data_IF_295944342976
#
_entry.id   IF_295944342976
#
_cell.length_a   1.000
_cell.length_b   1.000
_cell.length_c   1.000
_cell.angle_alpha   90.00
_cell.angle_beta   90.00
_cell.angle_gamma   90.00
#
_symmetry.space_group_name_H-M   'P 1'
#
loop_
_entity.id
_entity.type
_entity.pdbx_description
1 polymer ?
#
# COMPACT_ATOMS: atom_id res chain seq x y z
N UNK A 1 -13.76 5.32 14.36
CA UNK A 1 -13.12 4.03 13.56
C UNK A 1 -11.77 4.48 12.77
N UNK A 2 -10.74 5.56 13.37
CA UNK A 2 -9.52 5.72 13.09
C UNK A 2 -8.45 4.94 13.56
N UNK A 3 -9.07 4.38 14.59
CA UNK A 3 -7.90 3.51 15.45
C UNK A 3 -8.38 1.90 15.46
N UNK A 4 -9.30 1.81 14.52
CA UNK A 4 -9.43 0.40 14.23
C UNK A 4 -8.42 -0.47 12.85
N UNK A 5 -8.54 0.67 12.34
CA UNK A 5 -7.64 -0.09 11.26
C UNK A 5 -6.56 -0.08 11.29
N UNK A 6 -5.82 0.93 12.29
CA UNK A 6 -4.10 0.82 12.89
C UNK A 6 -4.51 -0.51 13.86
N UNK A 7 -4.98 -0.31 14.50
CA UNK A 7 -5.46 -1.87 15.42
C UNK A 7 -5.61 -3.19 14.43
N UNK A 8 -6.46 -2.77 13.36
CA UNK A 8 -6.41 -4.24 12.26
C UNK A 8 -4.71 -4.48 11.59
N UNK A 9 -3.87 -3.45 10.92
CA UNK A 9 -3.09 -3.70 10.61
C UNK A 9 -1.97 -4.25 11.86
N UNK A 10 -1.57 -3.41 12.81
CA UNK A 10 -1.08 -3.95 13.77
C UNK A 10 -1.77 -5.37 14.43
N UNK A 11 -2.94 -5.63 15.01
CA UNK A 11 -3.50 -6.81 15.86
C UNK A 11 -3.02 -7.81 14.26
N UNK A 12 -3.40 -7.48 12.78
CA UNK A 12 -3.47 -8.66 12.04
C UNK A 12 -1.71 -8.96 12.04
N UNK A 13 -1.01 -8.19 11.78
CA UNK A 13 0.94 -8.51 11.72
C UNK A 13 1.33 -9.12 12.80
N UNK A 14 0.69 -8.67 14.06
CA UNK A 14 0.65 -9.17 15.75
C UNK A 14 0.33 -10.57 15.44
N UNK A 15 -0.69 -10.66 15.46
CA UNK A 15 -1.49 -12.13 15.48
C UNK A 15 -0.73 -13.12 14.53
N UNK A 16 -0.46 -12.84 13.03
CA UNK A 16 -0.24 -13.45 12.08
C UNK A 16 1.22 -14.21 12.92
N UNK A 17 2.00 -13.35 13.22
CA UNK A 17 3.61 -13.72 13.81
C UNK A 17 3.69 -14.46 14.73
N UNK A 18 2.86 -13.60 15.92
CA UNK A 18 3.33 -14.10 17.38
C UNK A 18 2.06 -15.73 17.61
N UNK A 19 1.08 -15.89 17.05
CA UNK A 19 0.50 -16.84 17.03
C UNK A 19 0.33 -17.90 16.12
N UNK A 20 1.82 -17.77 15.54
CA UNK A 20 2.14 -18.95 13.75
C UNK A 20 2.11 -19.62 14.66
N UNK A 21 1.51 -21.15 13.88
CA UNK A 21 1.78 -22.64 14.34
C UNK A 21 1.08 -22.88 15.43
N UNK A 22 0.40 -22.35 15.87
CA UNK A 22 -1.11 -22.82 17.28
C UNK A 22 -1.59 -23.51 15.92
N UNK A 23 -2.46 -24.09 17.55
CA UNK A 23 -3.31 -25.06 17.39
C UNK A 23 -4.59 -24.35 16.48
N UNK A 24 -5.05 -23.35 17.19
CA UNK A 24 -5.91 -22.45 17.45
C UNK A 24 -6.16 -21.05 15.95
N UNK A 25 -4.85 -21.24 15.98
CA UNK A 25 -4.68 -19.89 14.71
C UNK A 25 -4.89 -21.05 12.91
N UNK A 26 -4.22 -22.35 13.26
CA UNK A 26 -4.65 -23.26 12.47
C UNK A 26 -5.42 -23.84 11.92
N UNK A 27 -6.75 -23.84 12.79
CA UNK A 27 -8.14 -24.57 12.81
C UNK A 27 -8.79 -22.87 12.10
N UNK A 28 -8.51 -21.63 13.06
CA UNK A 28 -9.29 -20.81 12.17
C UNK A 28 -9.07 -20.07 10.81
N UNK A 29 -7.58 -20.39 10.87
CA UNK A 29 -7.41 -19.74 9.02
C UNK A 29 -7.98 -21.18 7.89
N UNK A 30 -8.03 -22.45 8.48
CA UNK A 30 -8.13 -23.65 7.68
C UNK A 30 -9.87 -23.69 7.67
N UNK A 31 -10.45 -22.80 8.74
CA UNK A 31 -12.28 -22.10 8.42
C UNK A 31 -12.47 -21.44 7.51
N UNK A 32 -12.06 -20.80 7.64
CA UNK A 32 -11.20 -19.60 6.68
C UNK A 32 -11.49 -19.99 5.05
N UNK A 33 -10.40 -20.54 4.90
CA UNK A 33 -10.29 -21.09 3.56
C UNK A 33 -11.58 -22.31 3.05
N UNK A 34 -11.71 -23.13 3.79
CA UNK A 34 -13.12 -23.93 3.21
C UNK A 34 -14.39 -22.62 3.08
N UNK A 35 -14.53 -21.69 4.08
CA UNK A 35 -15.41 -20.50 3.79
C UNK A 35 -15.14 -19.86 2.59
N UNK A 36 -14.24 -19.86 1.74
CA UNK A 36 -13.50 -19.17 1.11
C UNK A 36 -13.99 -19.64 -0.18
N UNK A 37 -13.56 -20.60 -0.24
CA UNK A 37 -13.42 -22.05 -1.44
C UNK A 37 -15.21 -22.24 -1.45
N UNK A 38 -16.03 -22.46 -0.64
CA UNK A 38 -17.31 -22.14 -0.72
C UNK A 38 -17.58 -20.68 -1.62
N UNK A 39 -17.63 -20.29 -1.22
CA UNK A 39 -17.79 -18.88 -1.82
C UNK A 39 -17.52 -18.56 -2.98
N UNK A 40 -15.76 -18.65 -3.61
CA UNK A 40 -15.61 -18.87 -4.83
C UNK A 40 -16.34 -19.88 -5.48
N UNK A 41 -16.51 -21.40 -5.38
CA UNK A 41 -17.40 -22.43 -6.29
C UNK A 41 -18.87 -21.34 -6.44
N UNK A 42 -19.44 -21.20 -5.31
CA UNK A 42 -21.20 -20.19 -5.80
C UNK A 42 -21.00 -19.63 -6.46
N UNK A 43 -19.83 -18.24 -6.00
CA UNK A 43 -19.68 -17.64 -6.97
C UNK A 43 -19.27 -17.59 -8.81
N UNK A 44 -19.05 -18.83 -8.91
CA UNK A 44 -18.66 -19.68 -9.91
C UNK A 44 -19.98 -20.38 -10.96
N UNK A 45 -20.72 -20.69 -9.79
CA UNK A 45 -21.91 -21.16 -9.59
C UNK A 45 -23.25 -20.41 -10.55
N UNK A 46 -23.50 -19.04 -10.11
CA UNK A 46 -23.92 -17.82 -9.57
C UNK A 46 -23.37 -17.27 -11.27
N UNK A 47 -22.83 -17.52 -11.91
CA UNK A 47 -21.69 -16.89 -12.82
C UNK A 47 -22.26 -18.08 -14.20
N UNK A 48 -22.33 -19.23 -13.83
CA UNK A 48 -22.90 -20.26 -15.01
C UNK A 48 -24.60 -20.46 -14.61
N UNK A 49 -25.00 -19.77 -14.02
CA UNK A 49 -26.62 -19.46 -14.01
C UNK A 49 -27.04 -18.63 -14.65
N UNK A 50 -25.96 -17.26 -14.93
CA UNK A 50 -26.06 -16.25 -15.68
C UNK A 50 -25.98 -16.71 -17.28
N UNK A 51 -24.74 -17.47 -17.52
CA UNK A 51 -24.24 -17.90 -18.80
C UNK A 51 -25.38 -18.63 -19.80
N UNK A 52 -26.15 -19.90 -18.99
CA UNK A 52 -27.10 -20.91 -19.11
C UNK A 52 -27.78 -21.41 -18.02
N UNK A 53 -28.45 -20.12 -17.77
CA UNK A 53 -30.02 -20.51 -16.99
C UNK A 53 -30.74 -21.57 -16.96
N UNK A 54 -31.55 -22.33 -18.32
CA UNK A 54 -32.22 -23.10 -18.31
C UNK A 54 -31.13 -24.59 -17.73
N UNK A 55 -30.14 -24.55 -18.10
CA UNK A 55 -29.14 -25.61 -16.95
C UNK A 55 -28.72 -26.04 -15.68
N UNK A 56 -28.76 -24.50 -15.77
CA UNK A 56 -27.94 -24.68 -14.12
C UNK A 56 -29.10 -23.52 -13.55
N UNK A 57 -30.32 -23.74 -13.16
CA UNK A 57 -32.06 -22.79 -12.59
C UNK A 57 -31.53 -22.72 -11.31
N UNK A 58 -30.24 -21.94 -10.83
CA UNK A 58 -29.24 -22.44 -9.04
C UNK A 58 -30.67 -21.21 -8.44
N UNK A 59 -31.13 -20.23 -8.95
CA UNK A 59 -32.12 -19.23 -8.68
C UNK A 59 -33.15 -19.59 -7.60
N UNK A 60 -33.47 -21.04 -8.31
CA UNK A 60 -34.69 -21.54 -7.53
C UNK A 60 -34.53 -22.44 -6.14
N UNK A 61 -33.01 -22.47 -5.84
CA UNK A 61 -32.99 -23.41 -4.90
C UNK A 61 -31.62 -22.91 -3.82
N UNK A 62 -31.50 -21.66 -4.52
CA UNK A 62 -30.47 -20.67 -3.63
C UNK A 62 -30.94 -19.20 -3.44
N UNK A 63 -31.41 -19.06 -2.18
CA UNK A 63 -31.32 -17.67 -1.75
C UNK A 63 -30.41 -16.42 -2.69
N UNK A 64 -29.23 -16.61 -2.04
CA UNK A 64 -28.15 -15.57 -2.72
C UNK A 64 -28.30 -15.49 -4.40
N UNK A 65 -28.33 -16.62 -4.96
CA UNK A 65 -28.49 -16.91 -6.34
C UNK A 65 -30.03 -16.54 -7.02
N UNK A 66 -31.05 -16.62 -6.13
CA UNK A 66 -32.32 -15.47 -6.54
C UNK A 66 -32.18 -14.40 -6.41
N UNK A 67 -31.54 -13.56 -4.90
CA UNK A 67 -31.16 -12.66 -5.00
C UNK A 67 -30.83 -11.90 -6.54
N UNK A 68 -29.54 -12.22 -6.91
CA UNK A 68 -28.89 -11.92 -7.78
C UNK A 68 -29.67 -12.30 -9.37
N UNK A 69 -30.24 -13.41 -9.20
CA UNK A 69 -31.21 -13.26 -10.39
C UNK A 69 -32.54 -12.43 -10.46
N UNK A 70 -32.87 -12.24 -8.94
CA UNK A 70 -34.31 -11.10 -9.43
C UNK A 70 -33.52 -9.73 -9.84
N UNK A 71 -32.41 -9.36 -9.30
CA UNK A 71 -31.94 -7.93 -9.28
C UNK A 71 -30.72 -7.77 -10.66
N UNK A 72 -30.66 -9.03 -11.50
CA UNK A 72 -30.03 -9.27 -12.53
C UNK A 72 -29.48 -8.35 -13.63
N UNK A 73 -30.73 -7.26 -13.56
CA UNK A 73 -30.50 -5.88 -14.62
C UNK A 73 -29.32 -5.06 -13.60
N UNK A 74 -29.10 -5.23 -12.78
CA UNK A 74 -28.18 -4.40 -11.82
C UNK A 74 -27.06 -4.81 -11.62
N UNK A 75 -26.78 -6.42 -10.99
CA UNK A 75 -26.21 -7.45 -11.04
C UNK A 75 -26.08 -8.42 -12.04
N UNK A 76 -25.19 -7.35 -13.14
CA UNK A 76 -25.09 -8.03 -14.54
C UNK A 76 -24.04 -9.69 -14.53
N UNK A 77 -23.85 -9.94 -15.87
CA UNK A 77 -22.62 -10.90 -16.09
C UNK A 77 -21.26 -10.30 -15.47
N UNK A 78 -20.88 -8.77 -15.62
CA UNK A 78 -20.03 -8.38 -15.57
C UNK A 78 -19.66 -7.92 -14.09
N UNK A 79 -20.88 -7.59 -13.12
CA UNK A 79 -20.82 -7.46 -12.13
C UNK A 79 -20.23 -8.76 -11.63
N UNK A 80 -20.50 -9.66 -11.81
CA UNK A 80 -20.24 -11.06 -11.34
C UNK A 80 -18.71 -11.25 -11.47
N UNK A 81 -18.25 -11.01 -12.63
CA UNK A 81 -16.74 -11.29 -13.17
C UNK A 81 -15.99 -10.04 -11.97
N UNK A 82 -16.26 -8.57 -11.84
CA UNK A 82 -15.79 -7.84 -10.90
C UNK A 82 -15.96 -8.46 -9.31
N UNK A 83 -17.01 -9.49 -8.98
CA UNK A 83 -17.44 -10.39 -7.67
C UNK A 83 -16.02 -11.39 -7.80
N UNK A 84 -15.89 -12.34 -8.58
CA UNK A 84 -14.94 -12.78 -8.89
C UNK A 84 -13.39 -12.49 -8.65
N UNK A 85 -13.30 -11.67 -9.78
CA UNK A 85 -11.54 -10.88 -9.26
C UNK A 85 -11.63 -10.52 -7.57
N UNK A 86 -12.11 -9.72 -7.13
CA UNK A 86 -12.14 -9.20 -5.32
C UNK A 86 -12.29 -10.54 -4.79
N UNK A 87 -12.65 -11.78 -4.77
CA UNK A 87 -12.01 -12.71 -4.40
C UNK A 87 -10.83 -13.35 -4.95
N UNK A 88 -10.27 -13.51 -5.77
CA UNK A 88 -9.11 -13.57 -6.08
C UNK A 88 -7.94 -12.85 -5.79
N UNK A 89 -8.07 -11.44 -5.37
CA UNK A 89 -7.44 -10.50 -4.61
C UNK A 89 -7.16 -10.92 -3.07
N UNK A 90 -8.29 -11.24 -2.35
CA UNK A 90 -8.29 -11.48 -1.25
C UNK A 90 -7.66 -12.57 -0.77
N UNK A 91 -8.10 -14.15 -1.68
CA UNK A 91 -6.91 -15.19 -1.78
C UNK A 91 -6.01 -14.67 -1.93
N UNK A 92 -5.51 -13.91 -2.59
CA UNK A 92 -4.36 -13.64 -2.92
C UNK A 92 -3.61 -12.78 -1.39
N UNK A 93 -4.15 -12.06 -1.09
CA UNK A 93 -3.98 -11.98 0.41
C UNK A 93 -3.81 -12.60 1.50
N UNK A 94 -4.88 -13.45 1.41
CA UNK A 94 -4.62 -14.77 2.51
C UNK A 94 -3.46 -15.48 1.85
N UNK A 95 -2.85 -15.99 1.39
CA UNK A 95 -1.74 -16.65 0.48
C UNK A 95 -0.77 -15.72 1.13
N UNK A 96 -0.71 -14.47 1.12
CA UNK A 96 0.50 -14.02 1.44
C UNK A 96 0.54 -13.59 2.60
N UNK A 97 0.27 -13.88 3.44
CA UNK A 97 -0.07 -13.20 5.18
C UNK A 97 -0.50 -14.92 5.53
N UNK A 98 -0.96 -15.51 5.46
CA UNK A 98 -1.38 -16.66 6.48
C UNK A 98 -0.75 -18.03 5.96
N UNK A 99 -0.67 -18.37 4.55
CA UNK A 99 0.03 -19.77 4.35
C UNK A 99 1.34 -19.28 4.13
N UNK A 100 2.12 -18.11 4.04
CA UNK A 100 3.85 -17.70 4.09
C UNK A 100 4.20 -17.97 5.41
N UNK A 101 5.45 -18.01 5.53
CA UNK A 101 6.26 -19.11 6.96
C UNK A 101 6.68 -17.43 7.18
N UNK A 102 6.00 -16.67 8.38
CA UNK A 102 6.08 -15.50 8.72
C UNK A 102 7.86 -15.46 9.58
N UNK A 103 8.28 -16.06 9.50
CA UNK A 103 10.44 -16.46 9.62
C UNK A 103 11.18 -15.90 8.32
N UNK A 104 10.25 -15.54 7.29
CA UNK A 104 11.43 -14.71 6.00
C UNK A 104 11.07 -13.22 6.43
N UNK A 105 12.20 -13.15 5.40
CA UNK A 105 12.85 -11.66 6.08
C UNK A 105 11.60 -10.93 5.46
N UNK A 106 10.72 -10.71 4.49
CA UNK A 106 9.51 -9.95 4.23
C UNK A 106 8.30 -9.52 5.51
N UNK A 107 8.27 -10.67 6.32
CA UNK A 107 7.12 -10.38 7.17
C UNK A 107 8.14 -9.77 8.24
N UNK A 108 9.55 -10.36 8.79
CA UNK A 108 10.07 -9.80 9.74
C UNK A 108 10.30 -8.26 9.65
N UNK A 109 10.54 -7.36 7.88
CA UNK A 109 10.52 -6.30 7.85
C UNK A 109 9.49 -5.79 8.10
N UNK A 110 8.13 -6.27 7.85
CA UNK A 110 6.87 -5.83 8.05
C UNK A 110 6.25 -5.37 9.71
N UNK A 111 6.97 -6.62 10.13
CA UNK A 111 6.91 -6.65 11.95
C UNK A 111 7.67 -5.73 12.73
N UNK A 112 8.95 -5.43 12.07
CA UNK A 112 9.63 -4.25 12.67
C UNK A 112 8.86 -2.82 12.26
N UNK A 113 8.09 -2.93 11.25
CA UNK A 113 8.02 -1.33 10.73
C UNK A 113 6.77 -1.10 11.13
N UNK A 114 5.87 -2.26 11.29
CA UNK A 114 4.34 -1.66 11.69
C UNK A 114 4.00 -2.78 13.37
N UNK A 115 4.53 -3.74 13.87
CA UNK A 115 4.21 -3.98 15.14
C UNK A 115 5.56 -3.29 16.14
N UNK A 116 6.40 -3.81 16.12
CA UNK A 116 7.65 -3.15 17.21
C UNK A 116 7.76 -1.41 16.81
N UNK A 117 7.35 -0.74 16.38
CA UNK A 117 7.33 0.64 16.09
C UNK A 117 6.26 0.81 16.85
N UNK A 118 4.72 0.67 16.65
CA UNK A 118 3.74 0.95 16.85
C UNK A 118 3.75 0.78 18.25
N UNK A 119 4.65 -0.33 18.74
CA UNK A 119 4.73 -0.82 20.65
C UNK A 119 5.39 0.79 21.50
N UNK A 120 6.36 1.03 20.61
CA UNK A 120 7.51 1.70 20.83
C UNK A 120 7.12 3.27 20.78
N UNK A 121 6.02 3.76 20.04
CA UNK A 121 5.03 5.09 19.88
C UNK A 121 4.20 4.98 21.02
N UNK A 122 3.67 4.13 20.93
CA UNK A 122 2.87 3.60 22.57
C UNK A 122 3.55 3.89 23.81
N UNK A 123 4.75 3.39 24.29
CA UNK A 123 5.69 3.62 25.24
C UNK A 123 6.25 5.08 24.93
N UNK A 124 6.04 5.32 24.33
CA UNK A 124 6.59 7.08 23.92
C UNK A 124 5.29 7.87 23.96
N UNK A 125 4.19 7.71 24.73
CA UNK A 125 3.20 8.75 24.45
C UNK A 125 3.32 9.61 25.93
N UNK A 126 3.27 11.04 25.11
CA UNK A 126 3.47 12.46 26.14
C UNK A 126 2.16 12.17 26.66
N UNK A 127 2.21 12.60 28.18
CA UNK A 127 1.26 12.75 28.96
C UNK A 127 0.34 14.35 28.35
N UNK A 128 -1.11 13.83 28.63
CA UNK A 128 -2.32 14.48 28.03
C UNK A 128 -1.66 16.27 28.16
N UNK A 129 -1.37 16.50 29.78
CA UNK A 129 -1.21 17.70 30.12
C UNK A 129 0.15 18.29 29.48
N UNK A 130 1.08 17.68 29.21
CA UNK A 130 2.35 17.98 28.10
C UNK A 130 1.38 18.44 26.93
N UNK A 131 0.49 17.43 26.22
CA UNK A 131 -0.23 17.52 24.83
C UNK A 131 -0.72 18.97 24.48
N UNK A 132 -1.45 19.19 25.86
CA UNK A 132 -2.25 19.99 25.77
C UNK A 132 -1.41 21.28 26.40
N UNK A 133 -0.44 21.61 26.30
CA UNK A 133 0.34 22.86 26.82
C UNK A 133 0.43 22.88 25.38
N UNK A 134 1.14 21.81 25.20
CA UNK A 134 2.54 22.28 23.17
C UNK A 134 1.11 22.42 22.50
N UNK A 135 -0.02 21.83 22.71
CA UNK A 135 -1.20 22.71 21.73
C UNK A 135 -1.30 23.86 21.86
N UNK A 136 -1.55 24.58 23.17
CA UNK A 136 -1.65 25.64 23.29
C UNK A 136 -1.03 26.78 23.72
N UNK A 137 0.15 26.55 23.71
CA UNK A 137 1.55 27.52 23.25
C UNK A 137 1.36 27.52 21.62
N UNK A 138 1.51 26.46 20.95
CA UNK A 138 1.49 26.51 19.13
C UNK A 138 -0.29 27.60 18.36
N UNK A 139 -1.02 27.11 19.70
CA UNK A 139 -2.24 28.16 19.37
C UNK A 139 -2.28 29.27 19.72
N UNK A 140 -1.56 29.92 20.84
CA UNK A 140 -1.34 31.12 21.04
C UNK A 140 -0.20 31.92 19.66
N UNK A 141 0.86 31.25 19.34
CA UNK A 141 1.70 31.35 18.49
C UNK A 141 1.10 31.90 16.78
N UNK A 142 -0.15 30.94 16.46
CA UNK A 142 -0.51 30.86 15.26
C UNK A 142 -1.71 31.70 14.77
N UNK A 143 -2.06 31.98 16.40
CA UNK A 143 -3.12 33.29 16.43
C UNK A 143 -2.46 34.36 16.40
N UNK A 144 -1.69 34.69 17.02
CA UNK A 144 -0.95 36.28 16.70
C UNK A 144 -0.35 36.20 15.25
N UNK A 145 0.29 34.81 14.88
CA UNK A 145 1.03 34.98 13.63
C UNK A 145 -0.27 35.21 12.29
N UNK A 146 -1.52 34.80 12.57
CA UNK A 146 -2.85 35.44 11.83
C UNK A 146 -3.41 36.53 12.02
N UNK A 147 -3.49 36.88 13.44
CA UNK A 147 -4.13 38.36 13.57
C UNK A 147 -2.96 39.30 12.93
N UNK A 148 -1.48 39.16 12.79
CA UNK A 148 -0.43 39.95 11.82
C UNK A 148 -1.04 39.78 10.92
N UNK A 149 -0.92 38.83 9.67
CA UNK A 149 -1.04 38.56 8.24
C UNK A 149 -2.33 38.72 7.87
N UNK A 150 -3.18 38.88 8.76
CA UNK A 150 -4.70 39.02 8.37
C UNK A 150 -5.80 39.70 9.59
N UNK A 151 -4.90 40.52 9.35
CA UNK A 151 -6.09 41.80 10.20
C UNK A 151 -7.70 41.75 9.74
N UNK A 152 -8.35 41.69 8.89
CA UNK A 152 -9.77 41.94 8.97
C UNK A 152 -10.38 40.89 8.86
N UNK A 153 -9.71 39.26 8.68
CA UNK A 153 -10.05 37.90 9.19
C UNK A 153 -10.13 37.48 10.44
N UNK A 154 -8.96 37.68 11.40
CA UNK A 154 -8.92 38.13 12.82
C UNK A 154 -9.89 38.82 13.37
N UNK A 155 -10.73 39.69 12.73
CA UNK A 155 -12.02 40.04 13.59
C UNK A 155 -13.12 39.23 13.58
N UNK A 156 -13.29 38.37 12.66
CA UNK A 156 -14.14 37.42 12.59
C UNK A 156 -13.83 36.40 13.30
N UNK A 157 -13.96 36.26 14.70
CA UNK A 157 -13.15 35.44 15.43
C UNK A 157 -13.76 33.90 15.72
N UNK A 158 -14.79 33.33 15.23
CA UNK A 158 -14.96 32.01 14.85
C UNK A 158 -14.83 31.01 14.18
N UNK A 159 -14.42 32.01 12.96
CA UNK A 159 -13.85 31.73 11.40
C UNK A 159 -12.55 31.81 11.35
N UNK A 160 -12.07 32.74 12.39
CA UNK A 160 -10.11 32.59 12.39
C UNK A 160 -9.84 31.75 13.38
N UNK A 161 -10.33 31.12 14.91
CA UNK A 161 -10.15 30.42 15.88
C UNK A 161 -10.31 28.76 15.08
N UNK A 162 -11.44 28.98 14.41
CA UNK A 162 -10.95 27.41 13.59
C UNK A 162 -10.57 26.73 12.66
N UNK A 163 -9.87 27.93 11.48
CA UNK A 163 -8.88 28.21 11.00
C UNK A 163 -7.37 27.92 11.38
N UNK A 164 -7.07 28.59 12.60
CA UNK A 164 -5.98 28.48 13.40
C UNK A 164 -6.21 26.99 14.49
N UNK A 165 -7.31 26.97 15.07
CA UNK A 165 -7.53 25.29 15.60
C UNK A 165 -7.24 24.01 14.59
N UNK A 166 -7.73 24.46 13.51
CA UNK A 166 -7.52 23.10 12.03
C UNK A 166 -5.80 23.21 12.02
N UNK A 167 -5.24 24.49 12.17
CA UNK A 167 -3.85 24.28 11.85
C UNK A 167 -3.23 23.87 12.84
N UNK A 168 -3.49 24.29 14.15
CA UNK A 168 -3.16 23.52 15.28
C UNK A 168 -2.96 21.91 15.28
N UNK A 169 -4.38 21.25 15.26
CA UNK A 169 -4.59 20.05 14.76
C UNK A 169 -3.69 19.69 14.16
N UNK A 170 -3.51 19.94 12.89
CA UNK A 170 -2.61 19.61 11.91
C UNK A 170 -1.23 19.34 12.31
N UNK A 171 -0.63 20.33 12.27
CA UNK A 171 0.72 20.72 12.99
C UNK A 171 1.12 20.04 14.10
N UNK A 172 -0.02 19.83 15.00
CA UNK A 172 0.13 18.60 16.33
C UNK A 172 0.11 17.39 15.68
N UNK A 173 -0.30 16.91 14.62
CA UNK A 173 -0.35 15.68 14.18
C UNK A 173 1.22 15.52 13.61
N UNK A 174 1.32 16.67 12.44
CA UNK A 174 2.49 16.58 11.89
C UNK A 174 4.10 16.49 12.76
N UNK A 175 3.41 17.41 13.35
CA UNK A 175 5.06 17.56 15.04
C UNK A 175 5.23 16.18 15.81
N UNK A 176 3.46 15.29 16.18
CA UNK A 176 3.93 14.31 16.73
C UNK A 176 3.77 14.65 18.41
N UNK A 177 2.84 16.24 18.34
CA UNK A 177 3.08 16.68 19.91
C UNK A 177 2.91 15.29 21.37
N UNK A 178 1.66 14.88 20.39
CA UNK A 178 1.39 13.55 21.67
C UNK A 178 2.29 12.76 21.53
N UNK A 179 3.77 12.42 21.57
CA UNK A 179 5.28 12.09 21.55
C UNK A 179 5.84 12.40 22.60
N UNK A 180 6.62 12.32 23.43
CA UNK A 180 7.48 12.20 24.08
C UNK A 180 8.88 12.09 23.23
N UNK A 181 9.19 12.97 22.33
CA UNK A 181 10.02 12.90 21.13
C UNK A 181 11.87 12.48 21.96
N UNK A 182 11.97 13.01 22.53
CA UNK A 182 13.73 12.18 23.92
C UNK A 182 13.06 10.88 24.19
N UNK A 183 12.31 10.19 24.63
CA UNK A 183 11.60 9.34 24.74
C UNK A 183 12.02 8.35 23.98
N UNK A 184 11.15 8.67 22.72
CA UNK A 184 10.73 8.21 21.21
C UNK A 184 12.09 7.95 20.53
N UNK A 185 13.23 8.83 20.77
CA UNK A 185 14.57 8.91 20.41
C UNK A 185 15.37 8.14 20.95
N UNK A 186 15.48 7.87 22.32
CA UNK A 186 15.93 6.84 23.01
C UNK A 186 15.49 5.15 22.39
N UNK A 187 13.97 5.18 23.05
CA UNK A 187 13.89 3.96 22.72
C UNK A 187 13.60 3.16 21.64
N UNK A 188 12.89 4.06 20.37
CA UNK A 188 12.53 3.76 18.96
C UNK A 188 13.35 3.64 18.15
N UNK A 189 14.59 2.30 18.37
CA UNK A 189 15.42 1.81 17.18
C UNK A 189 15.13 0.11 16.65
N UNK A 190 14.39 0.47 15.32
CA UNK A 190 14.23 -0.52 14.66
C UNK A 190 14.92 -1.36 14.55
N UNK A 191 14.79 -2.93 14.70
CA UNK A 191 15.86 -4.04 14.75
C UNK A 191 16.33 -4.14 13.32
N UNK A 192 15.76 -4.15 12.23
CA UNK A 192 16.21 -4.82 11.01
C UNK A 192 16.87 -2.88 10.20
N UNK A 193 16.18 -2.17 10.83
CA UNK A 193 16.38 -0.59 10.17
C UNK A 193 16.42 0.63 11.50
N UNK A 194 17.57 0.10 12.19
CA UNK A 194 18.03 1.19 13.36
C UNK A 194 18.16 2.56 13.53
N UNK A 195 18.32 2.87 11.90
CA UNK A 195 18.95 4.27 11.50
C UNK A 195 17.70 5.23 11.06
N UNK A 196 16.82 4.67 10.40
CA UNK A 196 15.96 5.22 9.74
C UNK A 196 15.22 6.44 10.14
N UNK A 197 15.15 7.20 9.12
CA UNK A 197 14.78 8.76 9.65
C UNK A 197 13.02 8.83 10.04
N UNK A 198 13.14 9.66 11.00
CA UNK A 198 11.84 9.73 12.12
C UNK A 198 10.76 10.18 11.19
N UNK A 199 11.19 10.72 10.00
CA UNK A 199 10.49 11.04 8.98
C UNK A 199 9.08 10.68 8.65
N UNK A 200 10.03 9.36 8.07
CA UNK A 200 9.27 8.31 7.06
C UNK A 200 8.92 7.31 8.23
N UNK A 201 9.13 7.23 9.52
CA UNK A 201 8.10 7.15 10.54
C UNK A 201 6.71 7.87 10.63
N UNK A 202 6.96 9.05 10.80
CA UNK A 202 5.76 10.02 10.66
C UNK A 202 4.72 9.57 9.72
N UNK A 203 5.25 9.83 8.57
CA UNK A 203 4.39 9.48 7.07
C UNK A 203 3.69 7.93 7.01
N UNK A 204 4.48 7.26 7.67
CA UNK A 204 3.39 5.61 7.76
C UNK A 204 2.37 5.81 8.96
N UNK A 205 2.59 6.52 10.13
CA UNK A 205 1.68 7.11 11.09
C UNK A 205 0.41 7.56 10.57
N UNK A 206 0.97 8.57 9.62
CA UNK A 206 -0.23 9.39 9.36
C UNK A 206 -0.44 8.45 7.81
N UNK A 207 -0.18 7.62 6.82
CA UNK A 207 -0.55 6.87 5.49
C UNK A 207 -1.37 5.75 5.95
N UNK A 208 -1.66 5.21 7.85
CA UNK A 208 -2.07 4.52 7.99
C UNK A 208 -3.46 4.84 8.72
N UNK A 209 -4.03 6.30 8.59
CA UNK A 209 -4.99 6.96 9.24
C UNK A 209 -6.28 7.92 8.53
N UNK A 210 -6.15 6.81 7.35
CA UNK A 210 -7.82 7.41 6.61
C UNK A 210 -8.43 6.34 5.80
N UNK A 211 -9.60 6.90 6.25
CA UNK A 211 -11.08 6.09 5.59
C UNK A 211 -12.21 5.08 6.14
N UNK A 212 -12.76 4.70 6.28
CA UNK A 212 -14.24 4.15 6.44
C UNK A 212 -15.41 4.45 5.45
N UNK A 213 -16.38 3.04 5.80
CA UNK A 213 -17.36 3.19 6.15
C UNK A 213 -18.28 2.28 7.08
N UNK A 214 -19.51 2.31 7.31
CA UNK A 214 -20.35 1.59 7.99
C UNK A 214 -21.35 1.91 7.09
N UNK A 215 -22.51 0.55 6.71
CA UNK A 215 -23.91 0.93 6.61
C UNK A 215 -24.21 -0.27 6.21
N UNK A 216 -25.46 -1.07 6.32
CA UNK A 216 -26.77 -1.54 6.78
C UNK A 216 -27.50 -2.26 7.64
N UNK A 217 -29.00 -1.79 7.91
CA UNK A 217 -29.63 -3.11 8.29
C UNK A 217 -31.13 -3.02 7.99
N UNK A 218 -31.73 -4.13 7.38
CA UNK A 218 -33.22 -3.95 7.91
C UNK A 218 -34.02 -5.08 7.17
N UNK A 219 -34.40 -5.98 7.30
CA UNK A 219 -35.64 -7.04 7.11
C UNK A 219 -36.50 -7.88 7.67
N UNK A 220 -37.60 -7.89 6.57
CA UNK A 220 -38.52 -8.53 7.45
C UNK A 220 -38.93 -10.06 7.28
N UNK A 221 -39.67 -10.64 8.33
CA UNK A 221 -40.40 -12.20 8.43
C UNK A 221 -40.24 -13.50 7.81
N UNK A 222 -39.98 -14.23 8.10
CA UNK A 222 -40.09 -15.60 8.68
C UNK A 222 -39.17 -16.25 9.67
N UNK A 223 -39.40 -16.86 10.42
CA UNK A 223 -38.24 -17.28 11.73
C UNK A 223 -37.23 -18.22 11.49
N UNK A 224 -37.42 -19.54 10.44
CA UNK A 224 -36.41 -20.28 9.98
C UNK A 224 -35.96 -19.85 8.47
N UNK A 225 -36.46 -19.45 7.63
CA UNK A 225 -36.02 -18.25 6.90
C UNK A 225 -34.90 -17.33 6.97
N UNK A 226 -35.25 -16.45 8.34
CA UNK A 226 -34.21 -15.91 8.91
C UNK A 226 -33.35 -16.24 9.70
N UNK A 227 -33.25 -17.25 9.99
CA UNK A 227 -31.97 -17.87 10.73
C UNK A 227 -31.90 -18.99 9.54
N UNK A 228 -31.41 -18.86 8.71
CA UNK A 228 -30.46 -19.72 7.48
C UNK A 228 -30.58 -18.68 6.96
N UNK A 229 -31.03 -17.34 6.57
CA UNK A 229 -30.27 -15.79 5.44
C UNK A 229 -29.49 -15.05 6.91
N UNK A 230 -29.75 -15.10 8.13
CA UNK A 230 -28.74 -14.65 9.13
C UNK A 230 -27.63 -15.16 9.11
N UNK A 231 -27.71 -16.98 8.87
CA UNK A 231 -26.60 -17.10 9.09
C UNK A 231 -25.55 -17.15 7.74
N UNK A 232 -26.49 -17.23 6.58
CA UNK A 232 -25.81 -16.96 5.56
C UNK A 232 -25.26 -15.42 5.31
N UNK A 233 -25.80 -14.20 5.62
CA UNK A 233 -25.21 -13.12 5.97
C UNK A 233 -24.34 -12.72 6.52
N UNK A 234 -24.04 -13.34 8.01
CA UNK A 234 -23.28 -13.56 8.53
C UNK A 234 -22.35 -14.07 8.19
N UNK A 235 -22.12 -15.43 7.55
CA UNK A 235 -21.15 -15.64 7.01
C UNK A 235 -20.25 -14.74 5.49
N UNK A 236 -21.45 -14.54 4.80
CA UNK A 236 -21.07 -13.38 3.79
C UNK A 236 -20.55 -12.46 4.25
N UNK A 237 -21.50 -11.52 4.95
CA UNK A 237 -20.57 -10.74 5.74
C UNK A 237 -19.38 -10.48 6.34
N UNK A 238 -18.89 -11.80 6.57
CA UNK A 238 -17.98 -12.16 7.63
C UNK A 238 -16.49 -12.40 6.67
N UNK A 239 -17.17 -13.26 5.33
CA UNK A 239 -15.67 -13.65 4.18
C UNK A 239 -15.66 -12.47 3.01
N UNK A 240 -16.71 -11.51 3.44
CA UNK A 240 -16.66 -10.12 2.00
C UNK A 240 -15.77 -9.03 3.16
N UNK A 241 -15.94 -8.81 4.34
CA UNK A 241 -15.35 -8.48 5.80
C UNK A 241 -13.75 -8.58 5.31
N UNK A 242 -13.32 -9.98 5.52
CA UNK A 242 -12.06 -10.87 5.63
C UNK A 242 -11.33 -10.55 4.64
N UNK A 243 -11.75 -10.58 2.91
CA UNK A 243 -11.69 -10.38 1.88
C UNK A 243 -10.75 -8.89 1.97
N UNK A 244 -11.92 -8.08 1.94
CA UNK A 244 -11.89 -6.79 1.88
C UNK A 244 -9.97 -6.00 3.04
N UNK A 245 -10.36 -6.48 4.26
CA UNK A 245 -9.02 -6.25 5.55
C UNK A 245 -7.98 -7.45 4.81
N UNK A 246 -7.87 -8.30 3.88
CA UNK A 246 -7.07 -8.76 3.42
C UNK A 246 -6.09 -7.71 2.19
N UNK A 247 -6.70 -7.88 1.50
CA UNK A 247 -6.61 -6.73 0.04
C UNK A 247 -6.27 -4.81 0.73
N UNK A 248 -6.72 -4.57 2.18
CA UNK A 248 -6.25 -3.63 2.63
C UNK A 248 -5.21 -3.91 3.52
N UNK A 249 -4.83 -4.91 3.98
CA UNK A 249 -3.38 -5.44 4.44
C UNK A 249 -2.78 -5.21 3.20
N UNK A 250 -2.57 -5.93 2.22
CA UNK A 250 -1.97 -6.20 1.37
C UNK A 250 -0.87 -4.53 0.59
N UNK A 251 -2.72 -4.17 0.30
CA UNK A 251 -1.61 -2.63 -0.31
C UNK A 251 -1.15 -1.66 1.02
N UNK A 252 -1.37 -1.57 2.18
CA UNK A 252 -1.05 -1.20 3.52
C UNK A 252 0.18 -1.28 3.40
N UNK A 253 1.00 -2.83 3.27
CA UNK A 253 1.66 -3.27 3.88
C UNK A 253 2.93 -2.63 2.55
N UNK A 254 2.56 -2.65 1.50
CA UNK A 254 3.42 -2.57 0.46
C UNK A 254 3.94 -0.94 0.28
N UNK A 255 2.88 -0.48 0.31
CA UNK A 255 3.11 1.39 1.09
C UNK A 255 3.84 1.34 1.77
N UNK A 256 3.43 0.84 3.21
CA UNK A 256 4.17 1.13 4.14
C UNK A 256 5.93 0.31 4.17
N UNK A 257 5.93 -0.32 3.32
CA UNK A 257 7.43 -0.78 3.19
C UNK A 257 8.06 0.18 2.32
N UNK A 258 7.47 0.55 1.28
CA UNK A 258 7.68 1.41 0.01
C UNK A 258 8.33 3.03 0.71
N UNK A 259 7.39 3.34 1.52
CA UNK A 259 7.63 4.71 1.86
C UNK A 259 9.04 4.30 3.10
N UNK A 260 9.09 3.43 4.11
CA UNK A 260 10.29 3.08 5.09
C UNK A 260 11.55 3.17 3.62
N UNK A 261 11.61 2.16 2.57
CA UNK A 261 12.67 2.47 1.75
C UNK A 261 13.25 3.82 1.50
N UNK A 262 11.84 4.47 0.86
CA UNK A 262 12.61 5.39 0.30
C UNK A 262 13.14 6.88 1.20
N UNK A 263 12.45 6.74 2.37
CA UNK A 263 13.23 7.54 3.02
C UNK A 263 14.45 6.83 3.51
N UNK A 264 14.56 6.16 3.91
CA UNK A 264 16.17 5.44 4.19
C UNK A 264 17.13 5.93 2.50
N UNK A 265 17.32 5.40 1.75
CA UNK A 265 17.52 6.13 0.69
C UNK A 265 17.79 7.09 0.45
N UNK A 266 16.61 7.83 0.53
CA UNK A 266 17.03 9.32 0.32
C UNK A 266 17.96 10.00 1.40
N UNK A 267 17.94 9.55 2.22
CA UNK A 267 18.77 10.18 3.83
C UNK A 267 20.13 9.60 3.79
N UNK A 268 20.28 8.37 2.60
CA UNK A 268 21.67 8.00 2.29
C UNK A 268 22.09 8.96 1.07
N UNK A 269 21.26 8.96 0.03
CA UNK A 269 21.44 10.02 -1.01
C UNK A 269 21.97 11.32 -0.51
N UNK A 270 21.02 11.86 0.44
CA UNK A 270 21.58 13.58 0.76
C UNK A 270 23.12 13.13 1.73
N UNK A 271 23.03 12.32 2.38
CA UNK A 271 24.73 12.40 3.06
C UNK A 271 25.79 11.96 2.53
N UNK A 272 25.53 11.23 1.00
CA UNK A 272 26.68 10.83 0.06
C UNK A 272 26.52 12.28 -0.38
N UNK A 273 25.58 13.15 -1.00
CA UNK A 273 25.70 14.55 -1.94
C UNK A 273 26.80 15.12 -0.87
N UNK A 274 26.09 15.65 0.71
CA UNK A 274 26.52 16.75 1.53
C UNK A 274 28.24 16.16 1.39
N UNK A 275 28.70 14.91 1.53
CA UNK A 275 30.17 14.56 1.52
C UNK A 275 30.43 15.28 -0.13
N UNK A 276 29.87 15.10 -0.86
CA UNK A 276 30.92 15.34 -2.25
C UNK A 276 30.43 17.22 -1.99
N UNK A 277 29.42 17.78 -1.60
CA UNK A 277 29.61 18.71 -1.72
C UNK A 277 30.53 19.26 -0.98
N UNK A 278 30.74 19.48 0.06
CA UNK A 278 31.60 19.76 1.13
C UNK A 278 33.28 19.93 0.78
N UNK A 279 33.44 18.37 -0.14
CA UNK A 279 35.14 18.28 -0.81
C UNK A 279 34.55 19.44 -2.10
N UNK A 280 34.11 19.98 -2.74
CA UNK A 280 33.77 20.31 -4.13
C UNK A 280 33.92 21.92 -3.44
N UNK A 281 33.17 22.41 -2.35
CA UNK A 281 33.48 23.88 -1.72
C UNK A 281 34.76 23.96 -1.28
N UNK A 282 35.50 23.15 -0.89
CA UNK A 282 36.82 23.30 -0.32
C UNK A 282 38.06 23.46 -1.23
N UNK A 283 38.01 23.94 -2.48
CA UNK A 283 38.85 23.54 -3.66
C UNK A 283 39.66 22.45 -3.64
N UNK A 284 38.37 21.51 -3.78
CA UNK A 284 39.18 20.13 -3.93
C UNK A 284 40.04 19.27 -3.32
N UNK A 285 39.59 19.60 -1.81
CA UNK A 285 40.60 19.39 -0.90
C UNK A 285 40.39 17.97 -0.78
N UNK A 286 40.47 16.46 -0.44
CA UNK A 286 40.60 15.37 -0.45
C UNK A 286 39.81 14.96 1.11
N UNK A 287 38.92 14.18 0.85
CA UNK A 287 38.45 13.19 1.79
C UNK A 287 38.67 13.53 2.65
N UNK A 288 38.22 13.87 4.09
CA UNK A 288 38.99 13.50 5.48
C UNK A 288 38.41 12.32 5.72
N UNK A 289 39.50 11.79 7.23
CA UNK A 289 39.32 10.69 7.72
C UNK A 289 37.78 10.30 8.22
N UNK A 290 37.04 11.14 8.62
CA UNK A 290 35.57 11.26 8.91
C UNK A 290 35.00 10.71 7.74
N UNK A 291 34.91 11.99 6.85
CA UNK A 291 33.99 11.35 5.40
C UNK A 291 34.13 10.09 5.23
N UNK A 292 35.38 9.29 5.13
CA UNK A 292 35.76 8.26 4.82
C UNK A 292 34.91 7.32 5.71
N UNK A 293 34.81 7.39 7.15
CA UNK A 293 33.82 6.63 8.09
C UNK A 293 31.94 6.37 7.39
N UNK A 294 32.24 8.03 7.12
CA UNK A 294 30.54 8.33 7.02
C UNK A 294 30.48 7.03 5.52
N UNK A 295 31.40 7.01 4.57
CA UNK A 295 30.93 6.51 3.48
C UNK A 295 31.10 5.17 3.48
N UNK A 296 31.92 4.36 4.06
CA UNK A 296 32.19 3.07 4.57
C UNK A 296 30.58 2.79 5.05
N UNK A 297 30.06 3.71 6.22
CA UNK A 297 28.80 3.75 6.69
C UNK A 297 27.51 3.54 5.76
N UNK A 298 27.76 4.58 4.90
CA UNK A 298 26.42 4.71 3.41
C UNK A 298 26.60 3.16 2.56
N UNK A 299 28.36 3.04 2.14
CA UNK A 299 28.22 1.45 1.58
C UNK A 299 27.66 0.62 2.14
N UNK A 300 27.76 0.32 3.38
CA UNK A 300 27.16 -0.81 4.10
C UNK A 300 26.05 -0.54 4.25
N UNK A 301 24.92 0.63 4.51
CA UNK A 301 23.53 0.57 4.68
C UNK A 301 22.82 0.55 3.24
N UNK A 302 23.98 0.69 2.11
CA UNK A 302 23.14 0.30 0.83
C UNK A 302 23.51 -1.02 0.17
N UNK A 303 24.64 -1.93 0.98
CA UNK A 303 24.26 -3.22 0.90
C UNK A 303 23.38 -3.92 1.63
N UNK A 304 22.84 -3.52 2.78
CA UNK A 304 22.36 -4.28 3.48
C UNK A 304 20.84 -3.99 3.02
N UNK A 305 20.11 -2.57 2.29
CA UNK A 305 19.21 -2.30 1.69
C UNK A 305 18.63 -3.22 0.64
N UNK A 306 20.50 -3.53 -0.18
CA UNK A 306 20.07 -4.39 -1.56
C UNK A 306 19.40 -5.79 -1.09
N UNK A 307 20.30 -6.07 -0.32
CA UNK A 307 20.16 -7.85 0.58
C UNK A 307 18.22 -7.75 1.09
N UNK A 308 18.54 -6.62 1.29
CA UNK A 308 16.51 -6.45 1.73
C UNK A 308 15.75 -6.30 0.93
N UNK A 309 15.57 -5.70 -0.16
CA UNK A 309 15.16 -5.53 -1.21
C UNK A 309 15.12 -6.74 -2.30
N UNK A 310 16.11 -7.56 -2.55
CA UNK A 310 16.01 -8.75 -3.56
C UNK A 310 15.48 -9.85 -2.65
N UNK A 311 15.78 -10.14 -1.59
CA UNK A 311 15.24 -11.12 -0.74
C UNK A 311 14.16 -11.26 -0.75
N UNK A 312 13.44 -10.25 0.18
CA UNK A 312 11.93 -10.07 0.11
C UNK A 312 11.46 -9.78 -1.31
N UNK A 313 11.91 -9.29 -2.16
CA UNK A 313 11.48 -9.25 -3.59
C UNK A 313 11.04 -10.77 -3.99
N UNK A 314 11.98 -11.56 -4.08
CA UNK A 314 12.19 -12.88 -4.63
C UNK A 314 11.17 -14.06 -3.89
N UNK A 315 11.20 -13.57 -2.45
CA UNK A 315 10.59 -14.61 -2.09
C UNK A 315 9.05 -14.13 -1.65
N UNK A 316 8.42 -13.17 -1.50
CA UNK A 316 7.22 -12.71 -1.17
C UNK A 316 6.67 -11.57 -2.30
N UNK A 317 7.29 -10.47 -2.46
CA UNK A 317 6.68 -9.30 -3.05
C UNK A 317 6.38 -9.73 -4.82
N UNK A 318 7.42 -10.07 -5.55
CA UNK A 318 7.67 -10.64 -6.49
C UNK A 318 6.11 -11.53 -7.52
N UNK A 319 6.02 -12.17 -6.40
CA UNK A 319 4.86 -12.62 -6.66
C UNK A 319 3.30 -12.36 -6.36
N UNK A 320 3.31 -11.56 -5.39
CA UNK A 320 2.39 -10.90 -4.40
C UNK A 320 1.75 -9.75 -5.71
N UNK A 321 2.88 -9.04 -6.23
CA UNK A 321 2.78 -8.01 -7.23
C UNK A 321 1.88 -8.73 -8.43
N UNK A 322 3.04 -9.47 -8.96
CA UNK A 322 2.04 -10.10 -10.03
C UNK A 322 0.80 -10.50 -10.11
N UNK A 323 0.54 -11.31 -9.15
CA UNK A 323 -0.95 -11.39 -8.92
C UNK A 323 -1.29 -10.33 -8.52
N UNK A 324 -1.49 -9.65 -8.02
CA UNK A 324 -2.23 -8.42 -7.55
C UNK A 324 -2.41 -7.23 -9.22
N UNK A 325 -1.77 -7.37 -10.07
CA UNK A 325 -1.62 -6.88 -11.39
C UNK A 325 -2.48 -7.58 -12.18
N UNK A 326 -2.19 -8.85 -12.11
CA UNK A 326 -2.93 -9.89 -12.89
C UNK A 326 -4.59 -9.80 -12.80
N UNK A 327 -4.81 -9.32 -11.10
CA UNK A 327 -6.43 -9.42 -11.00
C UNK A 327 -6.78 -8.22 -10.94
N UNK A 328 -5.99 -6.76 -10.58
CA UNK A 328 -6.61 -5.62 -10.51
C UNK A 328 -6.64 -5.09 -12.00
N UNK A 329 -5.69 -5.75 -12.56
CA UNK A 329 -5.89 -5.09 -14.31
C UNK A 329 -6.97 -5.14 -14.58
N UNK A 330 -7.54 -6.47 -15.06
CA UNK A 330 -9.01 -7.14 -15.01
C UNK A 330 -10.11 -6.55 -14.63
N UNK A 331 -10.16 -6.27 -13.44
CA UNK A 331 -11.10 -5.37 -12.94
C UNK A 331 -11.00 -4.12 -13.32
N UNK A 332 -10.22 -3.59 -13.66
CA UNK A 332 -10.88 -1.86 -14.00
C UNK A 332 -11.11 -2.20 -15.57
N UNK A 333 -10.81 -2.97 -16.51
CA UNK A 333 -11.02 -3.05 -17.64
C UNK A 333 -12.73 -3.44 -17.79
N UNK A 334 -12.63 -4.60 -16.84
CA UNK A 334 -14.55 -4.60 -16.82
C UNK A 334 -15.26 -3.77 -16.46
N UNK A 335 -15.42 -2.98 -15.70
CA UNK A 335 -15.76 -1.47 -15.16
C UNK A 335 -15.32 -0.63 -16.43
N UNK A 336 -14.83 -0.39 -17.03
CA UNK A 336 -14.61 0.01 -18.43
C UNK A 336 -15.87 -0.32 -19.13
N UNK A 337 -15.56 -1.44 -19.70
CA UNK A 337 -16.49 -2.49 -20.59
C UNK A 337 -17.95 -1.99 -19.90
N UNK A 338 -18.28 -2.00 -18.56
CA UNK A 338 -19.73 -1.87 -18.68
C UNK A 338 -19.92 -0.55 -18.52
N UNK A 339 -19.16 0.57 -18.20
CA UNK A 339 -19.70 1.85 -18.43
C UNK A 339 -19.81 2.37 -20.28
N UNK A 340 -19.26 1.63 -21.18
CA UNK A 340 -19.35 1.64 -22.50
C UNK A 340 -20.68 1.13 -22.84
N UNK A 341 -20.98 -0.24 -22.49
CA UNK A 341 -21.61 -1.10 -23.06
C UNK A 341 -23.06 -1.30 -22.65
N UNK A 342 -23.05 -0.60 -21.26
CA UNK A 342 -23.78 -1.38 -20.86
C UNK A 342 -25.02 -0.09 -20.27
N UNK A 343 -26.57 0.24 -21.33
CA UNK A 343 -27.38 1.43 -21.23
C UNK A 343 -27.62 1.98 -19.25
N UNK A 344 -26.93 2.46 -18.55
CA UNK A 344 -26.66 2.24 -17.38
C UNK A 344 -27.76 3.38 -16.68
N UNK A 345 -28.59 3.70 -15.81
CA UNK A 345 -28.95 4.55 -15.24
C UNK A 345 -27.73 5.73 -14.56
N UNK A 346 -28.08 6.88 -15.06
CA UNK A 346 -27.05 8.37 -14.34
C UNK A 346 -26.21 8.11 -12.99
N UNK A 347 -27.10 7.93 -12.48
CA UNK A 347 -26.56 7.49 -10.67
C UNK A 347 -25.46 6.10 -10.66
N UNK A 348 -26.19 5.03 -12.18
CA UNK A 348 -25.04 3.87 -11.75
C UNK A 348 -23.93 4.28 -12.24
N UNK A 349 -24.10 5.00 -13.37
CA UNK A 349 -22.91 5.54 -14.19
C UNK A 349 -21.53 6.47 -12.97
N UNK A 350 -22.24 6.99 -12.42
CA UNK A 350 -21.46 8.20 -11.20
C UNK A 350 -20.91 7.07 -10.19
N UNK A 351 -21.68 6.25 -9.57
CA UNK A 351 -21.05 5.43 -8.74
C UNK A 351 -20.42 4.66 -9.53
N UNK A 352 -20.14 3.90 -10.33
CA UNK A 352 -19.12 3.20 -11.12
C UNK A 352 -18.14 3.44 -11.32
N UNK A 353 -18.07 5.12 -12.44
CA UNK A 353 -17.28 6.09 -11.95
C UNK A 353 -16.18 6.22 -10.94
N UNK A 354 -16.41 5.98 -9.55
CA UNK A 354 -16.02 6.39 -8.76
C UNK A 354 -15.41 5.88 -7.61
N UNK A 355 -15.96 3.83 -8.20
CA UNK A 355 -15.63 2.69 -7.45
C UNK A 355 -13.98 2.42 -8.58
N UNK A 356 -14.18 2.73 -9.81
CA UNK A 356 -13.16 2.39 -10.75
C UNK A 356 -11.77 3.49 -10.78
N UNK A 357 -12.35 4.69 -10.45
CA UNK A 357 -11.68 5.58 -9.91
C UNK A 357 -10.37 5.39 -9.14
N UNK A 358 -11.18 4.95 -7.70
CA UNK A 358 -11.16 4.55 -6.56
C UNK A 358 -9.68 3.32 -6.33
N UNK A 359 -10.52 2.36 -7.14
CA UNK A 359 -9.50 1.10 -7.49
C UNK A 359 -8.14 1.31 -8.20
N UNK A 360 -8.43 2.59 -9.60
CA UNK A 360 -7.13 2.35 -10.30
C UNK A 360 -6.07 3.21 -9.02
N UNK A 361 -6.81 4.35 -8.70
CA UNK A 361 -6.06 4.98 -7.76
C UNK A 361 -4.82 4.20 -6.60
N UNK A 362 -6.09 3.70 -5.74
CA UNK A 362 -5.31 2.40 -5.24
C UNK A 362 -4.33 1.06 -5.40
N UNK A 363 -4.42 0.57 -6.71
CA UNK A 363 -3.68 -0.05 -7.01
C UNK A 363 -2.49 0.55 -7.62
N UNK A 364 -2.79 2.09 -8.75
CA UNK A 364 -1.15 2.94 -8.81
C UNK A 364 -0.41 3.28 -8.07
N UNK A 365 -1.01 3.80 -7.18
CA UNK A 365 -0.13 4.26 -5.54
C UNK A 365 0.95 3.37 -5.48
N UNK A 366 0.87 1.74 -4.84
CA UNK A 366 1.83 0.82 -4.91
C UNK A 366 3.08 0.67 -5.55
N UNK A 367 2.09 0.33 -7.02
CA UNK A 367 3.15 0.60 -8.51
C UNK A 367 4.68 1.72 -8.04
N UNK A 368 3.48 2.85 -8.35
CA UNK A 368 4.19 4.23 -8.50
C UNK A 368 5.45 4.21 -7.45
N UNK A 369 4.78 3.81 -6.06
CA UNK A 369 6.04 3.85 -4.63
C UNK A 369 7.32 3.08 -5.08
N UNK A 370 6.81 1.41 -5.24
CA UNK A 370 8.08 0.72 -5.94
C UNK A 370 8.95 1.36 -6.77
N UNK A 371 8.30 1.98 -7.73
CA UNK A 371 9.15 2.40 -9.49
C UNK A 371 9.64 3.59 -8.57
N UNK A 372 9.59 4.37 -7.46
CA UNK A 372 10.37 5.54 -7.12
C UNK A 372 11.54 4.69 -5.62
N UNK A 373 11.25 3.91 -5.52
CA UNK A 373 12.41 3.05 -4.65
C UNK A 373 13.31 2.84 -5.32
N UNK A 374 13.12 2.29 -6.59
CA UNK A 374 13.80 1.50 -7.39
C UNK A 374 14.74 3.00 -8.02
N UNK A 375 14.08 4.14 -8.55
CA UNK A 375 14.57 5.68 -8.76
C UNK A 375 15.52 5.91 -7.95
N UNK A 376 15.32 6.01 -6.90
CA UNK A 376 16.29 6.61 -5.60
C UNK A 376 17.46 5.29 -5.53
N UNK A 377 16.97 4.12 -5.28
CA UNK A 377 17.92 3.02 -4.94
C UNK A 377 19.67 3.60 -6.60
N UNK A 378 18.96 3.84 -7.60
CA UNK A 378 20.35 3.80 -7.98
C UNK A 378 20.26 5.72 -8.35
N UNK A 379 19.61 6.31 -7.86
CA UNK A 379 20.57 7.87 -7.74
C UNK A 379 21.69 8.55 -7.57
N UNK A 380 22.37 7.39 -6.84
CA UNK A 380 23.77 6.95 -6.42
C UNK A 380 24.61 7.31 -7.75
N UNK A 381 24.50 6.38 -8.24
CA UNK A 381 25.56 6.00 -9.51
C UNK A 381 25.96 7.48 -9.80
N UNK A 382 25.33 8.43 -10.04
CA UNK A 382 25.16 9.64 -10.55
C UNK A 382 26.45 10.47 -10.32
N UNK A 383 26.70 10.40 -9.18
CA UNK A 383 27.80 10.79 -7.93
C UNK A 383 29.18 10.25 -7.67
N UNK A 384 28.76 8.09 -8.47
CA UNK A 384 30.08 7.61 -7.70
C UNK A 384 31.62 8.06 -8.37
N UNK A 385 31.46 8.70 -9.92
CA UNK A 385 32.15 8.93 -10.56
C UNK A 385 33.27 10.25 -9.99
N UNK A 386 32.45 10.87 -9.72
CA UNK A 386 33.30 12.50 -8.69
C UNK A 386 33.57 12.03 -7.55
N UNK A 387 33.13 11.18 -6.73
CA UNK A 387 33.56 10.46 -5.85
C UNK A 387 34.76 9.86 -5.56
N UNK A 388 35.24 8.65 -6.70
CA UNK A 388 36.43 8.05 -7.11
C UNK A 388 37.26 9.02 -7.84
N UNK A 389 37.26 10.15 -7.86
CA UNK A 389 38.55 11.06 -8.22
C UNK A 389 38.93 12.02 -7.20
N UNK A 390 37.97 12.09 -5.95
CA UNK A 390 38.23 12.69 -4.84
C UNK A 390 39.10 11.68 -3.93
N UNK A 391 38.58 10.33 -3.84
CA UNK A 391 39.32 9.66 -3.06
C UNK A 391 41.41 9.36 -3.55
N UNK A 392 41.62 9.72 -2.11
CA UNK A 392 43.35 9.80 -2.27
C UNK A 392 44.21 8.13 -2.86
N UNK A 393 45.23 8.18 -3.05
CA UNK A 393 45.52 6.88 -3.41
C UNK A 393 46.04 6.31 -2.16
N UNK A 394 45.86 6.72 -0.86
CA UNK A 394 46.41 5.75 0.39
C UNK A 394 45.87 4.31 0.28
N UNK A 395 45.90 3.82 0.72
CA UNK A 395 45.93 2.60 0.91
C UNK A 395 44.29 1.95 1.64
N UNK A 396 43.79 2.70 2.47
CA UNK A 396 42.38 2.62 2.63
C UNK A 396 41.34 3.35 1.79
N UNK A 397 41.57 4.43 1.48
CA UNK A 397 40.95 5.01 0.14
C UNK A 397 40.92 4.04 -1.31
N UNK A 398 42.16 3.60 -1.15
CA UNK A 398 41.91 2.42 -2.52
C UNK A 398 40.83 1.40 -2.37
N UNK A 399 40.99 1.03 -0.82
CA UNK A 399 40.18 0.05 -0.36
C UNK A 399 38.58 0.28 -0.53
N UNK A 400 38.44 1.53 -0.14
CA UNK A 400 37.01 2.16 -0.62
C UNK A 400 36.43 2.34 -1.27
N UNK A 401 37.74 3.01 -2.57
CA UNK A 401 37.29 2.84 -4.27
C UNK A 401 37.03 1.65 -5.32
N UNK A 402 37.82 0.50 -4.71
CA UNK A 402 37.78 -0.71 -5.18
C UNK A 402 35.80 -1.02 -4.77
N UNK A 403 35.79 -0.88 -3.63
CA UNK A 403 34.09 -1.72 -3.12
C UNK A 403 33.32 -0.51 -3.85
N UNK A 404 33.47 1.02 -3.84
CA UNK A 404 32.42 1.40 -4.41
C UNK A 404 32.92 1.07 -6.46
N UNK A 405 33.60 0.78 -6.70
CA UNK A 405 33.89 0.97 -8.32
C UNK A 405 32.89 -0.80 -8.41
N UNK A 406 33.16 -1.61 -7.49
CA UNK A 406 32.43 -2.87 -7.28
C UNK A 406 30.86 -2.50 -7.28
N UNK A 407 30.57 -1.58 -6.60
CA UNK A 407 28.84 -1.10 -6.47
C UNK A 407 28.35 -0.04 -7.57
N UNK A 408 29.17 0.37 -8.27
CA UNK A 408 29.24 1.40 -9.73
C UNK A 408 28.83 -0.12 -10.79
N UNK A 409 29.67 -0.58 -10.96
CA UNK A 409 29.85 -1.65 -11.93
C UNK A 409 28.30 -2.66 -11.76
N UNK A 410 27.52 -2.87 -10.13
CA UNK A 410 26.58 -3.30 -9.94
C UNK A 410 25.66 -2.92 -10.39
N UNK A 411 25.34 -1.50 -10.57
CA UNK A 411 23.87 -0.56 -10.39
C UNK A 411 24.20 -0.23 -11.78
N UNK A 412 25.33 -0.08 -13.18
CA UNK A 412 25.41 0.05 -14.22
C UNK A 412 25.11 -1.22 -14.88
N UNK A 413 25.67 -2.18 -14.80
CA UNK A 413 25.82 -3.34 -15.57
C UNK A 413 24.77 -4.79 -14.97
N UNK A 414 24.91 -4.52 -13.96
CA UNK A 414 24.24 -5.39 -13.16
C UNK A 414 22.64 -5.57 -13.35
N UNK A 415 22.07 -7.20 -12.87
CA UNK A 415 20.40 -6.73 -12.41
C UNK A 415 20.05 -5.71 -11.88
N UNK A 416 19.26 -5.06 -12.55
CA UNK A 416 18.71 -4.17 -11.49
C UNK A 416 17.81 -4.36 -10.58
N UNK A 417 18.51 -3.49 -9.25
CA UNK A 417 17.96 -3.60 -7.50
C UNK A 417 16.11 -2.76 -7.71
N UNK A 418 15.50 -3.53 -7.77
CA UNK A 418 14.13 -3.48 -8.23
C UNK A 418 13.17 -4.46 -7.37
N UNK A 419 11.91 -4.13 -7.30
CA UNK A 419 10.70 -5.12 -6.95
C UNK A 419 10.48 -5.29 -8.41
N UNK A 420 9.91 -6.61 -8.29
CA UNK A 420 9.58 -7.29 -10.08
C UNK A 420 8.15 -7.59 -9.91
N UNK A 421 7.66 -7.66 -11.20
CA UNK A 421 6.41 -8.27 -11.67
C UNK A 421 6.38 -9.92 -11.89
N UNK A 422 7.17 -11.03 -10.84
CA UNK A 422 6.96 -11.98 -11.12
C UNK A 422 8.35 -11.89 -12.01
N UNK A 423 8.04 -13.09 -13.48
CA UNK A 423 8.97 -13.03 -14.78
C UNK A 423 8.19 -11.64 -15.84
N UNK A 424 7.49 -10.81 -15.58
CA UNK A 424 7.19 -9.64 -16.37
C UNK A 424 8.11 -8.73 -16.55
N UNK A 425 9.13 -8.33 -15.46
CA UNK A 425 10.28 -7.75 -15.24
C UNK A 425 10.23 -6.66 -14.11
N UNK A 426 11.25 -5.60 -14.22
CA UNK A 426 11.32 -4.72 -13.23
C UNK A 426 9.87 -3.51 -12.68
N UNK A 427 10.08 -3.36 -11.51
CA UNK A 427 9.11 -2.18 -11.25
C UNK A 427 9.99 -0.87 -11.21
N UNK A 428 10.19 -0.37 -12.36
CA UNK A 428 10.79 0.99 -12.41
C UNK A 428 9.54 1.87 -13.42
N UNK A 429 9.89 3.18 -13.36
CA UNK A 429 8.91 4.53 -14.26
C UNK A 429 9.14 4.05 -15.87
N UNK A 430 9.68 3.22 -16.15
CA UNK A 430 9.61 2.72 -17.55
C UNK A 430 8.74 1.72 -17.36
N UNK A 431 9.46 0.56 -16.81
CA UNK A 431 8.62 -0.81 -16.90
C UNK A 431 7.09 -0.75 -16.35
N UNK A 432 6.63 0.66 -15.72
CA UNK A 432 5.33 0.84 -15.15
C UNK A 432 4.44 1.63 -16.94
N UNK A 433 5.41 2.30 -17.28
CA UNK A 433 4.88 3.29 -18.65
C UNK A 433 4.73 1.87 -19.42
N UNK A 434 5.31 0.80 -19.78
CA UNK A 434 5.55 0.01 -20.73
C UNK A 434 3.86 -0.70 -20.36
N UNK A 435 4.09 -1.28 -19.22
CA UNK A 435 2.51 -1.84 -19.12
C UNK A 435 1.63 -1.34 -18.90
N UNK A 436 1.28 0.18 -18.71
CA UNK A 436 0.52 1.08 -18.75
C UNK A 436 -0.06 1.09 -19.97
N UNK A 437 1.08 1.22 -20.80
CA UNK A 437 0.48 1.33 -22.60
C UNK A 437 0.30 0.18 -22.83
N UNK A 438 0.88 -1.15 -22.54
CA UNK A 438 0.31 -2.63 -23.12
C UNK A 438 -1.57 -2.63 -22.75
N UNK A 439 -1.27 -2.06 -21.20
CA UNK A 439 -3.10 -1.85 -20.84
C UNK A 439 -3.86 -0.92 -21.88
N UNK A 440 -3.49 -0.12 -22.06
CA UNK A 440 -4.43 1.08 -23.02
C UNK A 440 -3.96 0.15 -24.37
N UNK A 441 -3.11 -0.08 -25.01
CA UNK A 441 -3.68 -1.25 -26.22
C UNK A 441 -3.98 -2.04 -26.29
N UNK A 442 -4.25 -3.30 -25.03
CA UNK A 442 -5.14 -3.87 -24.66
C UNK A 442 -6.48 -3.64 -24.75
N UNK A 443 -6.99 -2.12 -24.18
CA UNK A 443 -8.44 -1.69 -23.73
C UNK A 443 -9.11 -1.23 -25.20
N UNK A 444 -8.08 -0.65 -25.69
CA UNK A 444 -8.38 -0.26 -27.27
C UNK A 444 -8.93 -1.21 -28.22
N UNK A 445 -8.21 -2.72 -28.12
CA UNK A 445 -8.55 -3.69 -28.79
C UNK A 445 -9.69 -4.33 -28.94
N UNK A 446 -9.62 -4.66 -27.55
CA UNK A 446 -11.35 -5.18 -26.92
C UNK A 446 -12.55 -4.16 -27.14
N UNK A 447 -12.05 -2.55 -26.86
CA UNK A 447 -13.12 -1.73 -27.54
C UNK A 447 -13.65 -1.75 -28.49
N UNK A 448 -13.02 -1.89 -29.87
CA UNK A 448 -12.71 -2.42 -31.01
C UNK A 448 -13.45 -3.36 -31.47
N UNK A 449 -12.75 -4.55 -30.65
CA UNK A 449 -13.78 -5.67 -30.80
C UNK A 449 -15.27 -5.75 -30.61
N UNK A 450 -15.65 -5.47 -29.40
CA UNK A 450 -16.98 -4.82 -28.86
C UNK A 450 -18.02 -4.60 -30.03
N UNK A 451 -17.20 -3.28 -30.25
CA UNK A 451 -17.87 -1.65 -31.33
C UNK A 451 -17.84 -2.80 -32.91
N UNK A 452 -17.22 -3.20 -32.86
CA UNK A 452 -17.57 -4.47 -34.19
C UNK A 452 -18.44 -5.12 -34.30
N UNK A 453 -18.57 -6.11 -32.86
CA UNK A 453 -20.00 -7.15 -32.39
C UNK A 453 -20.88 -6.13 -32.82
N UNK A 454 -21.24 -4.97 -31.95
CA UNK A 454 -22.14 -3.98 -31.92
C UNK A 454 -22.76 -3.95 -33.19
N UNK A 455 -21.85 -3.31 -33.97
CA UNK A 455 -22.07 -3.31 -35.67
C UNK A 455 -22.55 -4.08 -36.64
N UNK A 456 -21.93 -5.18 -36.32
CA UNK A 456 -22.32 -6.52 -36.72
C UNK A 456 -24.21 -7.27 -36.29
N UNK A 457 -24.36 -6.93 -35.26
CA UNK A 457 -25.83 -7.20 -34.95
C UNK A 457 -26.86 -6.46 -35.09
N UNK A 458 -26.39 -5.18 -35.25
CA UNK A 458 -27.18 -4.19 -36.03
C UNK A 458 -27.25 -4.40 -37.47
N UNK A 459 -26.97 -5.44 -37.80
CA UNK A 459 -27.35 -5.82 -39.47
C UNK A 459 -27.47 -7.21 -39.60
N UNK A 460 -28.23 -7.37 -38.44
CA UNK A 460 -29.02 -8.53 -38.47
C UNK A 460 -30.56 -8.39 -38.03
N UNK A 461 -30.68 -7.24 -37.46
CA UNK A 461 -32.11 -6.79 -37.63
C UNK A 461 -32.25 -6.24 -38.54
#
# INVERSE_FOLDING_TARGET
MLFKIKTLLYSAMKHIIEEYGSRQFRLLHNMENILYFFWLARLLFIGLMYWDPETFPLYKWDYGSGYFWKYRLVFNKFFLIILIFIVLDGMLGMRTYYFQDPSQLSFRILYDCIVYNTDQYWKSLDTDENIAIKCQTRYNYYRQQFNHNHPILSMINPLADRLVSFKVWLDSWLKMDRINRKLFQKHNRMQLFPNSPIKGLILYIIAATIVNPGLFVFTENSLIKKLGIIIEEIIFGFNAVTLLQCMLLLSCTIIAASIIYHFELNEINENFQKILNQSHYNNGKPIKIKDLKQLRFILEQHTRLTYYLMESDQNTWSKSLFYYALVGIPINVTFICELLVEDLPTKAIILFILIALSHTIASLIPFMLLALISYDFHKLNKHLPSMQLQLKQSKQHLRLKLKYDDLYGRLIYGKKIAHTFGTLGNLTFRGLFEAFFGYFVAFFLILEKQRNQLKLGLHVL
#
